data_IF_500443634015
#
_entry.id   IF_500443634015
#
_cell.length_a   1.000
_cell.length_b   1.000
_cell.length_c   1.000
_cell.angle_alpha   90.00
_cell.angle_beta   90.00
_cell.angle_gamma   90.00
#
_symmetry.space_group_name_H-M   'P 1'
#
loop_
_entity.id
_entity.type
_entity.pdbx_description
1 polymer ?
#
# COMPACT_ATOMS: atom_id res chain seq x y z
N UNK A 1 -5.33 -0.94 13.55
CA UNK A 1 -6.36 -1.18 13.07
C UNK A 1 -5.90 -2.50 12.22
N UNK A 2 -6.73 -3.68 12.83
CA UNK A 2 -6.34 -5.11 11.93
C UNK A 2 -6.43 -4.82 11.09
N UNK A 3 -6.04 -5.23 9.60
CA UNK A 3 -5.99 -5.74 8.67
C UNK A 3 -7.14 -6.42 8.08
N UNK A 4 -7.51 -7.20 8.46
CA UNK A 4 -8.83 -8.44 8.52
C UNK A 4 -9.98 -7.04 8.59
N UNK A 5 -10.13 -6.07 8.88
CA UNK A 5 -11.46 -5.04 8.29
C UNK A 5 -11.11 -4.74 6.73
N UNK A 6 -9.86 -4.61 6.42
CA UNK A 6 -10.13 -4.48 4.75
C UNK A 6 -10.63 -5.28 4.18
N UNK A 7 -10.74 -6.77 4.09
CA UNK A 7 -11.33 -7.73 3.75
C UNK A 7 -13.04 -8.16 3.89
N UNK A 8 -13.41 -6.92 4.98
CA UNK A 8 -14.81 -7.02 4.79
C UNK A 8 -15.47 -6.80 3.69
N UNK A 9 -16.42 -7.00 3.10
CA UNK A 9 -17.50 -6.87 1.96
C UNK A 9 -17.58 -5.20 2.02
N UNK A 10 -18.61 -4.49 3.12
CA UNK A 10 -18.90 -3.21 3.29
C UNK A 10 -17.32 -1.95 3.06
N UNK A 11 -16.57 -2.67 3.45
CA UNK A 11 -14.77 -1.96 3.59
C UNK A 11 -14.40 -1.76 1.85
N UNK A 12 -14.49 -2.91 1.73
CA UNK A 12 -14.32 -3.24 -0.14
C UNK A 12 -14.96 -2.09 -0.76
N UNK A 13 -16.27 -2.14 -0.56
CA UNK A 13 -17.04 -1.46 -1.57
C UNK A 13 -16.90 -0.19 -1.27
N UNK A 14 -16.78 0.06 -0.37
CA UNK A 14 -16.01 1.84 0.20
C UNK A 14 -15.10 2.19 -0.65
N UNK A 15 -13.96 1.32 -0.59
CA UNK A 15 -12.85 1.58 -1.01
C UNK A 15 -13.04 1.69 -3.01
N UNK A 16 -13.79 0.74 -3.04
CA UNK A 16 -14.32 0.41 -4.44
C UNK A 16 -15.33 1.96 -5.40
N UNK A 17 -15.79 2.21 -4.09
CA UNK A 17 -16.51 4.11 -4.32
C UNK A 17 -15.25 4.86 -4.20
N UNK A 18 -14.64 4.73 -3.52
CA UNK A 18 -13.51 6.02 -2.67
C UNK A 18 -12.53 5.82 -4.30
N UNK A 19 -12.28 4.88 -5.01
CA UNK A 19 -11.55 4.54 -6.08
C UNK A 19 -12.18 5.45 -7.29
N UNK A 20 -13.59 4.94 -7.98
CA UNK A 20 -14.22 5.68 -9.00
C UNK A 20 -14.06 7.64 -8.41
N UNK A 21 -14.70 7.69 -7.42
CA UNK A 21 -14.41 9.42 -6.79
C UNK A 21 -13.12 10.04 -6.95
N UNK A 22 -12.30 9.56 -6.60
CA UNK A 22 -10.65 9.93 -6.69
C UNK A 22 -10.08 9.28 -8.17
N UNK A 23 -10.52 8.63 -8.65
CA UNK A 23 -9.73 8.54 -10.29
C UNK A 23 -8.46 7.30 -9.98
N UNK A 24 -8.40 6.62 -9.02
CA UNK A 24 -7.45 5.86 -8.94
C UNK A 24 -7.49 4.39 -9.93
N UNK A 25 -7.73 4.66 -10.95
CA UNK A 25 -7.73 3.56 -12.24
C UNK A 25 -6.42 3.14 -12.09
N UNK A 26 -5.62 2.44 -11.30
CA UNK A 26 -4.19 2.06 -11.58
C UNK A 26 -4.56 0.12 -12.10
N UNK A 27 -3.65 -0.22 -13.23
CA UNK A 27 -3.50 -0.78 -13.77
C UNK A 27 -3.34 -2.00 -13.30
N UNK A 28 -2.55 -2.12 -11.73
CA UNK A 28 -1.57 -2.94 -11.54
C UNK A 28 -2.33 -2.98 -9.76
N UNK A 29 -3.15 -2.57 -9.24
CA UNK A 29 -3.32 -2.66 -7.86
C UNK A 29 -2.60 -1.68 -6.88
N UNK A 30 -1.53 -0.87 -7.46
CA UNK A 30 -0.37 -0.66 -6.47
C UNK A 30 -0.20 1.04 -6.85
N UNK A 31 0.25 1.98 -5.81
CA UNK A 31 0.69 3.08 -5.77
C UNK A 31 2.30 3.31 -6.28
N UNK A 32 1.97 3.74 -8.07
CA UNK A 32 3.39 3.89 -8.10
C UNK A 32 3.62 5.45 -7.64
N UNK A 33 4.79 5.15 -6.62
CA UNK A 33 5.26 6.77 -6.14
C UNK A 33 6.58 6.51 -6.58
N UNK A 34 6.61 8.09 -7.47
CA UNK A 34 7.57 8.54 -8.51
C UNK A 34 9.18 8.66 -7.56
N UNK A 35 10.04 8.07 -7.25
CA UNK A 35 10.93 8.39 -6.34
C UNK A 35 12.32 7.48 -6.89
N UNK A 36 13.36 8.36 -6.06
CA UNK A 36 14.85 7.97 -6.99
C UNK A 36 14.72 6.43 -5.67
N UNK A 37 15.44 5.23 -6.53
CA UNK A 37 15.93 4.42 -5.64
C UNK A 37 16.95 4.27 -4.81
N UNK A 38 17.32 5.27 -4.83
CA UNK A 38 18.20 5.51 -3.44
C UNK A 38 17.27 6.26 -2.12
N UNK A 39 16.30 6.85 -1.99
CA UNK A 39 15.46 7.21 -1.56
C UNK A 39 14.64 6.36 -0.80
N UNK A 40 13.94 5.37 -1.95
CA UNK A 40 13.38 4.18 -1.84
C UNK A 40 14.15 3.35 -0.21
N UNK A 41 15.59 2.94 -1.02
CA UNK A 41 16.08 1.91 -0.49
C UNK A 41 16.58 2.53 1.09
N UNK A 42 16.40 3.93 1.32
CA UNK A 42 17.00 4.83 2.41
C UNK A 42 15.98 4.73 3.72
N UNK A 43 14.88 5.22 3.00
CA UNK A 43 13.13 4.60 3.33
C UNK A 43 13.20 3.51 3.74
N UNK A 44 13.05 2.89 3.54
CA UNK A 44 13.11 0.75 3.36
C UNK A 44 14.16 0.31 4.64
N UNK A 45 15.42 0.71 4.77
CA UNK A 45 16.36 0.55 5.71
C UNK A 45 15.94 1.25 6.97
N UNK A 46 15.08 2.33 7.33
CA UNK A 46 14.98 2.98 8.49
C UNK A 46 13.50 2.37 8.75
N UNK A 47 12.80 2.02 8.01
CA UNK A 47 11.39 1.25 8.18
C UNK A 47 11.93 -0.30 8.64
N UNK A 48 12.73 -0.91 8.14
CA UNK A 48 13.05 -2.34 8.76
C UNK A 48 14.09 -2.24 10.04
N UNK A 49 14.21 -1.01 10.90
CA UNK A 49 14.65 -1.02 12.08
C UNK A 49 13.19 -1.23 13.33
N UNK A 50 12.53 -1.37 12.13
CA UNK A 50 11.03 -1.73 12.82
C UNK A 50 10.14 -2.95 12.62
N UNK A 51 10.79 -4.24 11.93
CA UNK A 51 10.00 -5.63 12.05
C UNK A 51 9.39 -5.90 10.61
N UNK A 52 10.15 -5.24 9.48
CA UNK A 52 9.80 -5.83 8.24
C UNK A 52 10.61 -6.91 7.34
N UNK A 53 11.10 -7.82 8.53
CA UNK A 53 12.40 -8.67 8.13
C UNK A 53 11.53 -10.13 6.85
N UNK A 54 10.26 -10.24 7.37
CA UNK A 54 9.70 -11.50 7.06
C UNK A 54 9.14 -11.31 5.49
N UNK A 55 9.35 -10.34 5.00
CA UNK A 55 8.94 -10.34 3.32
C UNK A 55 9.42 -10.66 2.26
N UNK A 56 10.51 -10.63 2.12
CA UNK A 56 11.35 -11.29 1.07
C UNK A 56 11.60 -12.63 1.80
N UNK A 57 11.19 -13.52 2.09
CA UNK A 57 11.06 -15.15 1.38
C UNK A 57 10.42 -15.81 0.78
#
# INVERSE_FOLDING_TARGET
MPVSYLSQPLFQDLLAKSEEELGFDHPMGGLTIPCKEDVFVDLTSRLRTSSVASWCK
#
